data_IF_110623909798
#
_entry.id   IF_110623909798
#
_cell.length_a   1.000
_cell.length_b   1.000
_cell.length_c   1.000
_cell.angle_alpha   90.00
_cell.angle_beta   90.00
_cell.angle_gamma   90.00
#
_symmetry.space_group_name_H-M   'P 1'
#
loop_
_entity.id
_entity.type
_entity.pdbx_description
1 polymer ?
#
# COMPACT_ATOMS: atom_id res chain seq x y z
N UNK A 1 1.84 -6.63 19.95
CA UNK A 1 3.00 -5.58 19.74
C UNK A 1 2.71 -5.60 18.40
N UNK A 2 2.87 -4.18 17.68
CA UNK A 2 3.26 -3.90 16.77
C UNK A 2 4.81 -3.56 16.16
N UNK A 3 5.17 -3.91 14.95
CA UNK A 3 6.35 -3.12 14.31
C UNK A 3 6.06 -2.50 12.70
N UNK A 4 6.60 -1.10 12.56
CA UNK A 4 6.29 -0.70 11.02
C UNK A 4 7.59 0.37 10.81
N UNK A 5 8.09 0.55 9.69
CA UNK A 5 8.92 1.29 9.11
C UNK A 5 8.40 2.64 9.71
N UNK A 6 7.36 3.18 10.47
CA UNK A 6 7.12 5.18 11.22
C UNK A 6 6.53 4.29 12.53
N UNK A 7 6.93 5.57 13.44
CA UNK A 7 6.28 5.04 14.56
C UNK A 7 4.58 5.69 14.77
N UNK A 8 4.24 6.28 13.72
CA UNK A 8 2.78 6.43 13.89
C UNK A 8 2.27 5.92 12.98
N UNK A 9 3.03 4.72 12.39
CA UNK A 9 2.03 3.87 11.87
C UNK A 9 2.02 2.74 13.08
N UNK A 10 3.30 2.43 13.58
CA UNK A 10 3.07 1.78 15.00
C UNK A 10 2.19 1.93 16.04
N UNK A 11 1.94 3.27 16.06
CA UNK A 11 1.33 3.52 17.41
C UNK A 11 -0.50 3.31 16.43
N UNK A 12 -0.80 3.51 15.08
CA UNK A 12 -1.89 3.38 14.60
C UNK A 12 -2.67 1.77 14.59
N UNK A 13 -1.53 0.52 14.72
CA UNK A 13 -1.93 -0.48 14.90
C UNK A 13 -1.97 -0.96 16.29
N UNK A 14 -1.11 -0.49 17.09
CA UNK A 14 -1.00 -0.51 18.51
C UNK A 14 -2.52 0.01 19.27
N UNK A 15 -3.31 0.98 18.52
CA UNK A 15 -4.87 1.65 19.01
C UNK A 15 -5.63 0.72 18.61
N UNK A 16 -5.21 0.30 17.48
CA UNK A 16 -6.63 -0.19 16.46
C UNK A 16 -6.73 -1.74 18.11
N UNK A 17 -5.32 -2.37 18.42
CA UNK A 17 -5.45 -3.58 18.82
C UNK A 17 -5.95 -3.07 20.45
N UNK A 18 -5.51 -2.14 20.91
CA UNK A 18 -5.96 -1.52 22.46
C UNK A 18 -7.33 -1.44 22.28
N UNK A 19 -7.71 -1.20 21.12
CA UNK A 19 -9.46 -1.08 20.76
C UNK A 19 -9.80 -2.45 20.96
N UNK A 20 -9.27 -3.63 20.56
CA UNK A 20 -9.77 -4.78 21.07
C UNK A 20 -10.27 -5.51 19.39
N UNK A 21 -9.43 -4.72 18.47
CA UNK A 21 -9.18 -4.77 16.88
C UNK A 21 -8.32 -6.20 17.21
N UNK A 22 -8.56 -7.10 15.51
CA UNK A 22 -7.24 -8.36 15.39
C UNK A 22 -6.19 -7.46 15.05
N UNK A 23 -5.20 -8.63 14.62
CA UNK A 23 -4.03 -7.74 13.87
C UNK A 23 -4.27 -7.60 12.71
N UNK A 24 -5.42 -7.89 11.97
CA UNK A 24 -5.23 -7.67 10.61
C UNK A 24 -6.15 -6.27 10.48
N UNK A 25 -7.26 -6.29 11.65
CA UNK A 25 -7.19 -4.53 11.68
C UNK A 25 -5.96 -3.38 12.09
N UNK A 26 -5.11 -4.43 12.67
CA UNK A 26 -4.32 -3.29 12.79
C UNK A 26 -2.61 -3.45 11.72
N UNK A 27 -2.87 -4.34 10.97
CA UNK A 27 -2.03 -4.42 9.75
C UNK A 27 -2.74 -3.61 9.03
N UNK A 28 -4.29 -3.46 8.22
CA UNK A 28 -5.08 -2.02 7.37
C UNK A 28 -4.19 -0.91 8.15
N UNK A 29 -4.83 -0.63 9.62
CA UNK A 29 -4.36 0.79 9.99
C UNK A 29 -3.01 1.37 9.59
N UNK A 30 -2.31 0.29 9.84
CA UNK A 30 -0.72 0.78 9.88
C UNK A 30 -0.34 1.09 8.35
N UNK A 31 -1.02 0.01 7.47
CA UNK A 31 -0.96 0.39 5.97
C UNK A 31 -1.51 1.48 5.13
N UNK A 32 -2.28 1.64 6.04
CA UNK A 32 -2.88 3.08 5.47
C UNK A 32 -1.99 4.42 5.97
N UNK A 33 -1.79 4.61 6.95
CA UNK A 33 -1.02 5.73 8.11
C UNK A 33 0.32 5.73 7.25
N UNK A 34 1.20 4.57 6.53
CA UNK A 34 2.34 4.55 5.57
C UNK A 34 2.28 5.01 4.60
N UNK A 35 1.06 4.91 4.00
CA UNK A 35 0.95 5.55 3.09
C UNK A 35 0.43 7.40 2.71
N UNK A 36 0.44 7.73 3.88
CA UNK A 36 0.94 9.40 4.20
C UNK A 36 2.01 9.68 4.48
N UNK A 37 2.64 8.85 5.50
CA UNK A 37 3.60 9.29 6.26
C UNK A 37 5.07 8.43 5.79
N UNK A 38 4.83 7.49 4.25
CA UNK A 38 6.05 6.94 3.82
C UNK A 38 5.97 6.88 2.31
N UNK A 39 5.68 7.64 1.62
CA UNK A 39 4.98 7.83 0.16
C UNK A 39 6.26 7.23 -0.61
N UNK A 40 7.28 7.49 0.00
CA UNK A 40 8.07 6.66 -1.00
C UNK A 40 8.67 5.43 -1.27
N UNK A 41 8.01 4.81 -0.03
CA UNK A 41 7.51 2.59 -0.16
C UNK A 41 6.70 2.37 -0.19
N UNK A 42 5.51 3.32 0.16
CA UNK A 42 4.56 2.62 0.55
C UNK A 42 3.29 3.51 0.07
N UNK A 43 2.54 2.46 -0.34
CA UNK A 43 1.37 3.66 -1.32
C UNK A 43 -0.24 2.48 -1.32
N UNK A 44 -1.10 3.49 -1.85
CA UNK A 44 -2.26 2.54 -2.09
C UNK A 44 -2.12 2.02 -3.59
N UNK A 45 -1.73 2.97 -4.21
CA UNK A 45 -1.56 2.73 -5.73
C UNK A 45 -0.73 1.49 -6.11
N UNK A 46 -0.46 0.59 -5.34
CA UNK A 46 0.92 -0.37 -5.99
C UNK A 46 -0.18 -1.36 -5.31
N UNK A 47 0.83 -2.51 -4.22
CA UNK A 47 0.60 -4.20 -4.03
C UNK A 47 0.54 -4.04 -2.61
N UNK A 48 0.56 -5.36 -2.26
CA UNK A 48 0.47 -5.65 -0.72
C UNK A 48 0.73 -6.99 -0.85
N UNK A 49 1.69 -8.00 -0.22
CA UNK A 49 1.31 -9.42 0.10
C UNK A 49 0.99 -9.53 1.49
N UNK A 50 -0.03 -10.32 2.17
CA UNK A 50 0.00 -10.90 3.39
C UNK A 50 -0.19 -11.60 3.82
N UNK A 51 0.59 -12.27 4.87
CA UNK A 51 0.67 -13.81 5.32
C UNK A 51 0.20 -13.60 6.94
N UNK A 52 -0.93 -14.41 6.93
CA UNK A 52 -1.77 -14.46 8.65
C UNK A 52 -1.31 -15.70 9.06
N UNK A 53 -0.45 -15.88 10.31
CA UNK A 53 -1.29 -17.24 10.82
C UNK A 53 -2.20 -17.44 11.39
N UNK A 54 -2.85 -18.17 11.53
CA UNK A 54 -4.29 -18.38 12.48
C UNK A 54 -3.70 -19.07 13.50
N UNK A 55 -3.45 -18.65 14.94
CA UNK A 55 -3.19 -19.59 16.17
C UNK A 55 -4.06 -20.69 16.20
N UNK A 56 -5.29 -20.50 16.27
CA UNK A 56 -6.37 -21.16 16.67
C UNK A 56 -6.08 -22.77 16.12
N UNK A 57 -5.99 -22.43 14.47
CA UNK A 57 -5.97 -23.64 13.61
C UNK A 57 -4.45 -24.06 13.57
N UNK A 58 -3.45 -23.44 13.58
CA UNK A 58 -2.58 -23.83 13.38
C UNK A 58 -1.52 -23.37 11.86
N UNK A 59 -2.57 -22.44 10.86
CA UNK A 59 -2.86 -22.40 9.31
C UNK A 59 -2.04 -21.01 9.34
N UNK A 60 -1.35 -20.97 7.99
CA UNK A 60 -0.85 -19.75 7.29
C UNK A 60 -1.89 -19.45 5.94
N UNK A 61 -2.42 -18.50 5.78
CA UNK A 61 -2.55 -17.67 5.05
C UNK A 61 -1.94 -17.18 3.99
N UNK A 62 -2.38 -16.93 3.08
CA UNK A 62 -1.66 -15.93 1.94
C UNK A 62 -2.65 -15.18 1.08
N UNK A 63 -2.44 -13.66 0.98
CA UNK A 63 -3.63 -12.75 0.49
C UNK A 63 -2.34 -12.07 -0.78
N UNK A 64 -2.52 -12.41 -1.58
CA UNK A 64 -1.96 -11.74 -3.52
C UNK A 64 -2.48 -10.89 -3.04
N UNK A 65 -2.07 -9.37 -3.48
CA UNK A 65 -2.81 -7.99 -3.92
C UNK A 65 -1.45 -7.22 -4.60
N UNK A 66 -1.01 -7.63 -5.18
CA UNK A 66 0.03 -7.54 -6.33
C UNK A 66 -0.79 -6.42 -7.36
N UNK A 67 0.00 -5.94 -8.00
CA UNK A 67 -0.74 -5.01 -8.89
C UNK A 67 -0.39 -6.02 -10.43
N UNK A 68 -1.46 -5.90 -11.15
CA UNK A 68 -1.89 -6.52 -11.70
C UNK A 68 -1.91 -5.68 -13.36
N UNK A 69 -1.38 -6.60 -14.15
CA UNK A 69 -1.15 -5.73 -15.84
C UNK A 69 -2.90 -5.63 -16.26
N UNK A 70 -3.31 -4.36 -16.52
CA UNK A 70 -4.71 -4.42 -17.17
C UNK A 70 -5.01 -5.30 -18.20
N UNK A 71 -6.38 -5.77 -18.19
CA UNK A 71 -7.15 -6.70 -19.02
C UNK A 71 -7.07 -6.77 -20.30
N UNK A 72 -6.98 -5.33 -21.11
CA UNK A 72 -6.87 -4.95 -22.00
C UNK A 72 -5.00 -4.67 -22.45
N UNK A 73 -4.14 -5.20 -21.65
CA UNK A 73 -2.73 -5.31 -22.09
C UNK A 73 -2.21 -5.95 -23.30
N UNK A 74 -1.40 -5.40 -24.17
CA UNK A 74 -0.89 -6.18 -25.39
C UNK A 74 0.44 -6.11 -25.05
N UNK A 75 1.90 -6.97 -26.23
CA UNK A 75 2.89 -6.90 -25.99
C UNK A 75 3.63 -5.51 -25.80
N UNK A 76 2.84 -4.56 -26.82
CA UNK A 76 3.38 -3.63 -27.19
C UNK A 76 3.74 -2.43 -25.94
N UNK A 77 2.85 -2.93 -24.77
CA UNK A 77 2.47 -1.88 -23.98
C UNK A 77 3.71 -1.14 -23.02
N UNK A 78 5.22 -2.30 -22.98
CA UNK A 78 6.30 -1.57 -22.72
C UNK A 78 7.51 -0.99 -23.55
N UNK A 79 6.76 -0.70 -24.88
CA UNK A 79 7.28 -1.18 -25.82
C UNK A 79 6.76 0.77 -26.06
N UNK A 80 7.62 2.03 -25.99
CA UNK A 80 7.07 3.51 -25.77
C UNK A 80 7.70 3.50 -27.27
N UNK A 81 6.88 4.21 -28.24
CA UNK A 81 7.29 5.21 -29.44
C UNK A 81 8.07 6.21 -29.21
N UNK A 82 9.35 5.97 -30.56
CA UNK A 82 10.29 7.46 -30.43
C UNK A 82 9.59 8.76 -30.32
N UNK A 83 8.27 9.15 -30.77
CA UNK A 83 7.81 10.34 -30.16
C UNK A 83 8.00 10.47 -29.05
N UNK A 84 7.21 9.06 -27.93
CA UNK A 84 6.88 9.53 -26.48
C UNK A 84 8.35 9.73 -25.70
N UNK A 85 9.77 8.75 -26.11
CA UNK A 85 10.46 9.14 -25.72
C UNK A 85 11.09 10.39 -26.17
N UNK A 86 11.21 11.29 -26.98
CA UNK A 86 11.53 12.54 -27.46
C UNK A 86 10.79 13.68 -26.23
N UNK A 87 9.45 13.16 -26.55
CA UNK A 87 8.12 14.05 -25.90
C UNK A 87 8.83 13.67 -24.12
N UNK A 88 9.41 13.16 -23.70
CA UNK A 88 10.04 12.90 -22.22
C UNK A 88 10.93 13.27 -21.59
N UNK A 89 11.81 13.60 -22.92
CA UNK A 89 13.43 14.16 -22.60
C UNK A 89 14.10 13.22 -21.84
N UNK A 90 13.86 11.83 -22.09
CA UNK A 90 14.59 10.52 -21.31
C UNK A 90 15.52 10.13 -22.15
N UNK A 91 16.63 9.45 -21.59
CA UNK A 91 17.82 9.33 -22.68
C UNK A 91 17.50 7.40 -22.74
N UNK A 92 16.60 6.90 -22.36
CA UNK A 92 16.46 5.84 -22.40
C UNK A 92 15.10 5.01 -22.38
N UNK A 93 14.79 4.06 -23.47
CA UNK A 93 13.29 3.76 -23.15
C UNK A 93 12.86 3.12 -22.15
N UNK A 94 13.72 2.24 -20.86
CA UNK A 94 13.29 2.11 -19.73
C UNK A 94 12.69 3.38 -19.28
N UNK A 95 13.87 4.31 -18.93
CA UNK A 95 12.88 5.31 -18.78
C UNK A 95 11.75 5.52 -19.09
N UNK A 96 11.85 5.99 -20.59
CA UNK A 96 10.18 6.47 -20.81
C UNK A 96 8.59 5.52 -20.46
N UNK A 97 9.36 4.23 -20.49
CA UNK A 97 7.86 3.14 -19.71
C UNK A 97 8.29 3.55 -18.26
N UNK A 98 8.60 3.66 -17.17
CA UNK A 98 8.87 3.96 -16.07
C UNK A 98 8.61 4.99 -15.63
N UNK A 99 8.19 6.41 -16.33
CA UNK A 99 7.86 7.53 -16.28
C UNK A 99 6.18 7.85 -17.13
N UNK A 100 5.77 6.83 -17.34
CA UNK A 100 4.54 6.91 -18.42
C UNK A 100 3.08 6.15 -17.75
N UNK A 101 2.46 6.25 -18.07
CA UNK A 101 0.94 5.96 -17.63
C UNK A 101 1.46 3.70 -18.06
N UNK A 102 1.82 3.84 -19.18
CA UNK A 102 2.34 2.00 -18.92
C UNK A 102 2.93 1.14 -18.18
N UNK A 103 3.75 2.21 -16.84
CA UNK A 103 4.08 1.58 -15.84
C UNK A 103 3.29 1.20 -14.52
N UNK A 104 1.47 1.60 -14.94
CA UNK A 104 0.85 1.54 -14.40
C UNK A 104 0.20 0.25 -14.65
N UNK A 105 -0.37 -0.43 -13.21
CA UNK A 105 -0.65 -1.63 -13.12
C UNK A 105 -1.79 -1.53 -12.60
N UNK A 106 -3.01 -2.04 -12.12
CA UNK A 106 -4.21 -1.94 -11.44
C UNK A 106 -3.64 -2.57 -9.94
N UNK A 107 -4.23 -1.27 -8.94
CA UNK A 107 -3.73 -1.47 -8.05
C UNK A 107 -4.52 -2.78 -6.96
N UNK A 108 -3.76 -3.09 -6.23
CA UNK A 108 -4.10 -4.42 -5.45
C UNK A 108 -4.32 -4.32 -4.07
N UNK A 109 -3.49 -2.94 -3.51
CA UNK A 109 -3.23 -3.21 -2.14
C UNK A 109 -4.65 -2.98 -0.83
N UNK A 110 -5.44 -1.95 -1.73
CA UNK A 110 -6.89 -1.88 -0.85
C UNK A 110 -7.80 -3.07 -1.11
N UNK A 111 -7.72 -3.23 -2.04
CA UNK A 111 -8.48 -5.21 -2.41
C UNK A 111 -8.01 -6.44 -1.36
N UNK A 112 -6.97 -6.23 -1.52
CA UNK A 112 -6.06 -7.18 -0.67
C UNK A 112 -6.48 -6.93 1.21
N UNK A 113 -6.55 -5.91 1.26
CA UNK A 113 -7.22 -5.39 2.49
C UNK A 113 -7.87 -5.67 3.06
N UNK A 114 -8.69 -5.30 2.18
CA UNK A 114 -10.23 -5.53 2.78
C UNK A 114 -10.85 -6.99 2.47
N UNK A 115 -10.13 -7.72 1.56
CA UNK A 115 -10.14 -9.23 1.45
C UNK A 115 -9.90 -10.00 3.09
N UNK A 116 -8.66 -9.37 3.33
CA UNK A 116 -8.25 -10.21 4.34
C UNK A 116 -8.82 -9.28 5.80
N UNK A 117 -9.38 -8.33 5.96
CA UNK A 117 -10.21 -7.81 6.65
C UNK A 117 -11.80 -8.47 7.15
N UNK A 118 -12.33 -8.40 5.59
CA UNK A 118 -13.79 -9.61 5.81
C UNK A 118 -13.33 -10.94 6.15
N UNK A 119 -12.41 -11.54 5.85
CA UNK A 119 -11.77 -12.81 6.79
C UNK A 119 -11.72 -12.76 8.10
N UNK A 120 -11.09 -11.45 8.42
CA UNK A 120 -10.68 -11.78 9.69
C UNK A 120 -10.13 -10.50 10.74
N UNK A 121 -11.14 -9.64 10.28
CA UNK A 121 -11.23 -8.28 10.78
C UNK A 121 -12.23 -8.27 11.64
N UNK A 122 -12.09 -6.95 12.48
CA UNK A 122 -13.78 -6.99 13.39
C UNK A 122 -13.97 -5.50 14.06
N UNK A 123 -13.20 -4.72 13.61
CA UNK A 123 -13.04 -3.09 13.57
C UNK A 123 -13.94 -2.71 12.52
N UNK A 124 -14.58 -1.47 13.01
CA UNK A 124 -15.77 -1.38 11.82
C UNK A 124 -14.85 -0.88 10.67
N UNK A 125 -14.85 -1.29 9.27
CA UNK A 125 -13.44 -0.93 8.13
C UNK A 125 -13.26 0.98 7.80
N UNK A 126 -14.64 1.57 8.61
CA UNK A 126 -14.06 3.24 8.10
C UNK A 126 -13.24 3.45 9.20
N UNK A 127 -13.46 2.81 10.14
CA UNK A 127 -12.62 3.57 11.57
C UNK A 127 -11.29 3.22 11.23
N UNK A 128 -10.55 2.11 10.66
CA UNK A 128 -9.34 2.28 10.63
C UNK A 128 -8.63 2.95 9.49
N UNK A 129 -9.41 3.57 8.96
CA UNK A 129 -8.80 5.02 7.94
C UNK A 129 -8.69 6.55 9.05
N UNK A 130 -9.74 6.75 9.77
CA UNK A 130 -9.51 8.08 10.99
C UNK A 130 -7.85 8.23 11.03
N UNK A 131 -7.26 7.52 11.03
CA UNK A 131 -5.76 8.06 12.04
C UNK A 131 -4.86 8.42 10.42
N UNK A 132 -5.39 7.56 9.45
CA UNK A 132 -4.31 7.97 8.10
C UNK A 132 -5.15 9.35 7.53
N UNK A 133 -6.52 9.70 7.78
CA UNK A 133 -7.20 10.71 7.24
C UNK A 133 -6.73 12.22 7.97
N UNK A 134 -6.55 12.04 9.34
CA UNK A 134 -6.10 12.84 10.70
C UNK A 134 -4.63 13.43 10.11
N UNK A 135 -3.94 12.43 9.82
CA UNK A 135 -2.35 12.81 9.31
C UNK A 135 -2.46 13.52 7.98
N UNK A 136 -3.17 12.99 7.05
CA UNK A 136 -3.51 13.89 5.43
C UNK A 136 -3.81 15.19 5.67
N UNK A 137 -4.88 15.50 6.51
CA UNK A 137 -5.90 16.55 6.55
C UNK A 137 -4.30 17.80 7.89
N UNK A 138 -4.25 17.40 8.95
CA UNK A 138 -3.68 17.96 9.97
C UNK A 138 -2.19 18.35 10.07
N UNK A 139 -1.17 17.37 9.11
CA UNK A 139 -0.24 17.10 9.07
C UNK A 139 0.76 16.16 10.27
N UNK A 140 1.70 16.12 9.98
CA UNK A 140 2.79 15.64 10.75
C UNK A 140 4.19 16.10 10.51
N UNK A 141 5.26 15.68 11.76
CA UNK A 141 6.55 16.04 11.53
C UNK A 141 7.53 14.75 10.31
N UNK A 142 8.04 15.54 9.64
CA UNK A 142 8.28 14.88 8.55
C UNK A 142 9.73 14.15 9.01
N UNK A 143 9.77 12.90 8.98
CA UNK A 143 11.14 12.50 9.12
C UNK A 143 12.26 12.40 8.64
N UNK A 144 13.81 12.89 9.01
CA UNK A 144 15.13 13.16 8.62
C UNK A 144 14.70 12.44 6.74
N UNK A 145 14.77 11.22 6.72
CA UNK A 145 15.18 10.33 5.13
C UNK A 145 13.95 10.48 4.61
N UNK A 146 13.59 11.63 4.61
CA UNK A 146 12.44 12.25 4.11
C UNK A 146 12.34 13.92 3.23
N UNK A 147 13.07 14.23 4.25
CA UNK A 147 13.70 15.54 3.90
C UNK A 147 14.57 15.90 2.96
N UNK A 148 15.85 14.66 3.11
CA UNK A 148 16.90 14.70 2.13
C UNK A 148 16.45 13.85 0.61
#
# INVERSE_FOLDING_TARGET
MVAAANPLAAEAGCRVLGGGGTAVDAAVAVQLVLAVVGPQSSGLGGGTLISYFDRASGRVEFYDGLAAAPAAVTEGLRTPTAEEVDALGVDSFGAAVTFTGRAVGVPGTVAVLEQAHRAHGRAPWRGLFTRAVDLAQDGFAMPPYLHD
#
